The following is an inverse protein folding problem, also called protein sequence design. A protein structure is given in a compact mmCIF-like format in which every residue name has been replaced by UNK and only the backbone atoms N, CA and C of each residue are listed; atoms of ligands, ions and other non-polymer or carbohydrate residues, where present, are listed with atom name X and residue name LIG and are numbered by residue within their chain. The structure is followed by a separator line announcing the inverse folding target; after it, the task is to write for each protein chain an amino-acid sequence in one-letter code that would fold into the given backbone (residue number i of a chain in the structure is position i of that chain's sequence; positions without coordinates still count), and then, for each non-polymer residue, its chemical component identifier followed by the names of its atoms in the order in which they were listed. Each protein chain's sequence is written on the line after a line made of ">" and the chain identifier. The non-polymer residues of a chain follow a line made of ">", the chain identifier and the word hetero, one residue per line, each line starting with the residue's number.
data_IF_416639268853
#
_entry.id   IF_416639268853
#
_cell.length_a   1.000
_cell.length_b   1.000
_cell.length_c   1.000
_cell.angle_alpha   90.00
_cell.angle_beta   90.00
_cell.angle_gamma   90.00
#
_symmetry.space_group_name_H-M   'P 1'
#
loop_
_entity.id
_entity.type
_entity.pdbx_description
1 polymer ?
#
# COMPACT_ATOMS: atom_id res chain seq x y z
N UNK A 1 -4.24 13.79 22.01
CA UNK A 1 -4.47 12.49 21.41
C UNK A 1 -4.18 12.28 19.82
N UNK A 2 -3.69 11.47 19.43
CA UNK A 2 -3.60 11.37 17.26
C UNK A 2 -4.87 11.76 16.91
N UNK A 3 -4.97 12.50 16.23
CA UNK A 3 -6.13 12.90 15.65
C UNK A 3 -5.60 12.38 13.82
N UNK A 4 -6.71 11.91 13.10
CA UNK A 4 -6.05 11.35 11.77
C UNK A 4 -7.35 11.87 11.04
N UNK A 5 -7.18 12.63 10.08
CA UNK A 5 -7.79 13.40 9.18
C UNK A 5 -8.15 12.98 7.95
N UNK A 6 -9.15 12.98 7.43
CA UNK A 6 -9.64 11.99 6.05
C UNK A 6 -10.48 13.37 5.11
N UNK A 7 -10.35 13.14 3.88
CA UNK A 7 -11.23 14.00 2.87
C UNK A 7 -12.12 12.86 1.90
N UNK A 8 -13.18 13.40 1.85
CA UNK A 8 -14.20 12.15 1.22
C UNK A 8 -15.05 13.46 0.50
N UNK A 9 -15.48 12.27 -0.41
CA UNK A 9 -16.67 13.59 -1.87
C UNK A 9 -18.12 13.24 -1.01
N UNK A 10 -19.22 14.35 -1.27
CA UNK A 10 -20.26 13.84 -1.25
C UNK A 10 -21.16 12.94 -1.64
N UNK A 11 -20.64 12.71 -2.60
CA UNK A 11 -21.38 10.65 -2.77
C UNK A 11 -20.76 9.75 -2.02
N UNK A 12 -19.73 9.98 -1.46
CA UNK A 12 -18.58 9.09 -0.52
C UNK A 12 -19.42 8.83 0.76
N UNK A 13 -20.29 9.71 1.08
CA UNK A 13 -20.99 10.00 2.90
C UNK A 13 -22.25 9.66 2.39
N UNK A 14 -23.14 9.02 3.03
CA UNK A 14 -24.66 9.20 2.70
C UNK A 14 -24.91 9.40 4.43
N UNK A 15 -26.72 9.40 4.81
CA UNK A 15 -27.42 9.15 5.62
C UNK A 15 -27.63 7.89 5.21
N UNK A 16 -28.68 6.78 5.76
CA UNK A 16 -29.06 5.67 5.47
C UNK A 16 -30.75 5.56 6.76
N UNK A 17 -31.79 4.83 6.38
CA UNK A 17 -33.24 5.13 7.40
C UNK A 17 -32.73 3.61 8.58
N UNK A 18 -32.67 2.74 8.03
CA UNK A 18 -32.11 1.49 8.41
C UNK A 18 -30.89 0.52 7.92
N UNK A 19 -30.03 -0.20 9.55
CA UNK A 19 -29.36 -1.64 8.72
C UNK A 19 -29.90 -2.69 9.08
N UNK A 20 -29.33 -4.02 8.95
CA UNK A 20 -30.19 -5.30 9.27
C UNK A 20 -28.86 -6.35 8.90
N UNK A 21 -28.47 -7.46 9.67
CA UNK A 21 -27.40 -8.27 9.18
C UNK A 21 -28.75 -9.24 9.77
N UNK A 22 -28.03 -10.69 8.13
CA UNK A 22 -28.40 -11.40 7.72
C UNK A 22 -27.11 -12.67 8.11
N UNK A 23 -27.55 -14.24 8.41
CA UNK A 23 -26.55 -14.95 8.13
C UNK A 23 -25.52 -14.92 9.46
N UNK A 24 -24.40 -15.65 9.42
CA UNK A 24 -23.99 -15.74 10.32
C UNK A 24 -22.36 -15.95 9.89
N UNK A 25 -20.68 -15.44 11.07
CA UNK A 25 -19.72 -16.43 10.40
C UNK A 25 -19.41 -15.29 9.20
N UNK A 26 -18.58 -16.01 8.45
CA UNK A 26 -18.66 -15.94 6.76
C UNK A 26 -19.76 -15.55 5.87
N UNK A 27 -20.83 -16.06 6.59
CA UNK A 27 -22.31 -16.20 5.44
C UNK A 27 -22.48 -14.87 6.02
N UNK A 28 -22.55 -13.78 7.01
CA UNK A 28 -22.45 -12.62 7.61
C UNK A 28 -22.64 -11.37 6.31
N UNK A 29 -23.97 -11.33 6.22
CA UNK A 29 -24.57 -9.84 5.28
C UNK A 29 -25.15 -8.61 5.97
N UNK A 30 -24.55 -7.43 5.69
CA UNK A 30 -25.44 -6.35 6.54
C UNK A 30 -26.18 -5.50 5.17
N UNK A 31 -27.41 -5.67 5.39
CA UNK A 31 -27.58 -4.94 4.55
C UNK A 31 -28.36 -3.43 4.80
N UNK A 32 -27.48 -2.35 3.99
CA UNK A 32 -28.12 -0.83 4.76
C UNK A 32 -29.22 -0.35 3.91
N UNK A 33 -30.12 0.11 4.17
CA UNK A 33 -31.42 0.46 3.45
C UNK A 33 -31.27 1.97 3.61
N UNK A 34 -32.35 2.58 2.81
CA UNK A 34 -32.66 4.19 2.21
C UNK A 34 -31.25 5.15 2.53
N UNK A 35 -29.96 4.23 1.96
CA UNK A 35 -29.06 5.77 1.91
C UNK A 35 -29.48 6.83 0.61
N UNK A 36 -28.64 7.63 1.76
CA UNK A 36 -29.02 9.28 0.42
C UNK A 36 -27.64 9.83 0.59
N UNK A 37 -27.07 10.14 -0.68
CA UNK A 37 -25.75 11.16 -0.49
C UNK A 37 -25.78 12.31 0.27
N UNK A 38 -24.43 12.55 0.57
CA UNK A 38 -25.11 13.94 1.72
C UNK A 38 -24.65 15.34 0.39
N UNK A 39 -23.78 14.58 -0.45
CA UNK A 39 -23.52 15.51 -1.33
C UNK A 39 -23.78 14.94 -2.88
N UNK A 40 -23.01 15.89 -3.59
CA UNK A 40 -22.12 15.39 -5.21
C UNK A 40 -21.05 15.17 -5.28
N UNK A 41 -20.28 14.56 -6.39
CA UNK A 41 -19.07 14.15 -6.75
C UNK A 41 -18.27 15.44 -6.39
N UNK A 42 -18.58 16.67 -6.86
CA UNK A 42 -17.76 18.02 -6.31
C UNK A 42 -17.93 18.12 -4.71
N UNK A 43 -18.68 17.92 -4.41
CA UNK A 43 -18.69 18.91 -2.76
C UNK A 43 -17.39 17.60 -1.92
N UNK A 44 -16.73 18.75 -0.93
CA UNK A 44 -15.83 17.93 0.01
C UNK A 44 -16.61 17.91 1.30
N UNK A 45 -15.89 16.88 1.91
CA UNK A 45 -15.58 17.09 3.67
C UNK A 45 -14.80 16.63 4.18
N UNK A 46 -14.54 16.65 5.40
CA UNK A 46 -13.15 16.80 6.16
C UNK A 46 -13.84 15.53 7.52
N UNK A 47 -13.61 14.16 7.19
CA UNK A 47 -13.71 13.40 8.53
C UNK A 47 -12.06 12.84 9.43
N UNK A 48 -12.55 13.69 10.70
CA UNK A 48 -11.86 13.84 11.59
C UNK A 48 -12.23 12.70 12.60
N UNK A 49 -10.91 11.36 13.08
CA UNK A 49 -10.52 10.63 13.69
C UNK A 49 -9.69 11.25 14.90
N UNK A 50 -10.94 10.87 16.02
CA UNK A 50 -10.03 11.68 17.44
C UNK A 50 -10.14 10.16 18.82
N UNK A 51 -9.20 10.88 19.55
CA UNK A 51 -8.87 9.23 20.19
C UNK A 51 -8.13 8.06 19.98
N UNK A 52 -7.45 8.27 18.72
CA UNK A 52 -6.47 7.15 18.15
C UNK A 52 -5.33 7.05 19.00
N UNK A 53 -5.24 5.66 19.40
CA UNK A 53 -4.16 5.51 20.23
C UNK A 53 -2.80 5.31 19.03
N UNK A 54 -1.90 5.43 19.91
CA UNK A 54 -0.60 5.74 19.17
C UNK A 54 -0.52 4.27 18.85
N UNK A 55 -0.04 3.63 17.39
CA UNK A 55 -0.12 2.35 16.90
C UNK A 55 -1.16 1.91 16.15
N UNK A 56 -2.16 2.61 15.85
CA UNK A 56 -3.51 2.23 15.19
C UNK A 56 -3.70 2.89 13.99
N UNK A 57 -3.36 1.87 13.27
CA UNK A 57 -3.67 1.83 11.46
C UNK A 57 -5.14 2.05 11.15
N UNK A 58 -6.37 1.57 12.22
CA UNK A 58 -7.29 1.03 11.95
C UNK A 58 -8.41 1.95 12.92
N UNK A 59 -9.60 1.93 11.86
CA UNK A 59 -10.89 2.67 13.02
C UNK A 59 -11.08 1.54 14.27
N UNK A 60 -11.05 1.69 15.64
CA UNK A 60 -10.95 1.24 16.65
C UNK A 60 -12.53 1.07 17.86
N UNK A 61 -13.04 0.48 18.20
CA UNK A 61 -14.19 0.33 19.12
C UNK A 61 -13.55 1.76 20.19
N UNK A 62 -13.98 3.13 20.60
CA UNK A 62 -13.98 3.81 21.45
C UNK A 62 -13.11 4.97 20.43
N UNK A 63 -12.86 5.26 19.35
CA UNK A 63 -12.32 6.29 18.72
C UNK A 63 -13.91 7.27 18.56
N UNK A 64 -13.86 8.52 18.63
CA UNK A 64 -14.58 9.41 17.62
C UNK A 64 -14.50 9.93 16.23
N UNK A 65 -15.47 10.26 15.96
CA UNK A 65 -15.46 10.69 14.40
C UNK A 65 -16.36 12.02 14.23
N UNK A 66 -15.70 12.63 13.42
CA UNK A 66 -15.98 14.39 13.16
C UNK A 66 -16.46 14.38 12.02
N UNK A 67 -17.22 15.09 11.26
CA UNK A 67 -17.18 15.15 9.86
C UNK A 67 -17.68 16.89 9.45
N UNK A 68 -16.99 17.53 8.65
CA UNK A 68 -17.07 18.57 8.34
C UNK A 68 -17.26 19.14 6.88
N UNK A 69 -17.98 19.95 6.44
CA UNK A 69 -18.07 20.57 5.26
C UNK A 69 -16.89 21.22 4.98
N UNK A 70 -16.94 21.51 3.64
CA UNK A 70 -15.40 22.52 3.15
C UNK A 70 -15.32 23.88 3.71
N UNK A 71 -16.39 24.26 4.24
CA UNK A 71 -16.96 25.96 4.79
C UNK A 71 -15.93 25.68 6.23
N UNK A 72 -15.72 24.26 6.60
CA UNK A 72 -15.44 24.28 8.28
C UNK A 72 -16.95 23.82 9.11
N UNK A 73 -17.95 23.90 8.54
CA UNK A 73 -19.22 23.88 9.32
C UNK A 73 -19.45 22.07 9.64
N UNK A 74 -19.61 21.54 11.12
CA UNK A 74 -20.32 20.53 11.28
C UNK A 74 -21.44 19.85 10.81
N UNK A 75 -21.42 18.92 9.77
CA UNK A 75 -22.25 18.11 9.45
C UNK A 75 -22.67 17.03 10.37
N UNK A 76 -21.47 16.41 10.88
CA UNK A 76 -21.56 15.34 11.94
C UNK A 76 -20.92 15.44 13.35
N UNK A 77 -21.34 15.47 14.58
CA UNK A 77 -20.55 15.97 15.59
C UNK A 77 -19.86 14.69 16.02
N UNK A 78 -18.62 14.66 17.14
CA UNK A 78 -18.21 13.28 17.42
C UNK A 78 -18.83 12.19 17.96
N UNK A 79 -18.73 11.65 17.15
CA UNK A 79 -19.93 9.89 17.25
C UNK A 79 -18.92 8.76 17.23
N UNK A 80 -19.07 7.61 18.07
CA UNK A 80 -18.53 6.69 18.39
C UNK A 80 -18.28 5.75 17.38
N UNK A 81 -17.10 5.50 17.08
CA UNK A 81 -16.99 4.41 15.68
C UNK A 81 -17.34 3.06 16.37
N UNK A 82 -18.15 1.68 15.75
CA UNK A 82 -18.00 0.36 16.46
C UNK A 82 -17.61 -0.48 15.26
N UNK A 83 -16.87 -0.33 14.81
CA UNK A 83 -16.39 -1.85 13.53
C UNK A 83 -16.78 -2.93 13.96
N UNK A 84 -16.40 -3.37 15.22
CA UNK A 84 -17.06 -4.57 15.26
C UNK A 84 -18.90 -4.89 15.34
N UNK A 85 -19.49 -4.13 14.96
CA UNK A 85 -20.83 -4.36 15.02
C UNK A 85 -21.54 -5.45 14.17
N UNK A 86 -22.26 -5.93 13.84
CA UNK A 86 -22.79 -6.82 12.51
C UNK A 86 -21.35 -7.93 12.67
N UNK A 87 -20.84 -8.32 13.44
CA UNK A 87 -19.91 -9.65 14.02
C UNK A 87 -18.55 -9.05 13.06
N UNK A 88 -18.20 -7.63 13.08
CA UNK A 88 -17.29 -6.79 12.35
C UNK A 88 -17.59 -6.40 10.97
N UNK A 89 -18.84 -6.70 10.65
CA UNK A 89 -19.20 -5.95 9.14
C UNK A 89 -20.03 -4.34 9.42
N UNK A 90 -19.71 -3.86 10.24
CA UNK A 90 -19.84 -2.48 10.56
C UNK A 90 -18.63 -1.50 9.88
N UNK A 91 -17.52 -2.33 9.59
CA UNK A 91 -16.31 -1.64 9.13
C UNK A 91 -15.38 -2.65 8.21
N UNK A 92 -14.93 -2.08 6.91
CA UNK A 92 -13.84 -2.83 6.29
C UNK A 92 -13.13 -2.35 4.78
N UNK A 93 -12.29 -2.47 3.99
CA UNK A 93 -10.97 -1.76 3.55
C UNK A 93 -11.51 -0.62 3.03
N UNK A 94 -13.08 -0.23 2.32
CA UNK A 94 -13.75 0.95 1.73
C UNK A 94 -15.06 1.40 2.23
N UNK A 95 -15.51 1.24 3.41
CA UNK A 95 -16.43 1.34 4.17
C UNK A 95 -16.46 1.53 5.85
N UNK A 96 -17.21 2.04 6.23
CA UNK A 96 -17.57 2.36 7.97
C UNK A 96 -19.20 2.80 8.20
N UNK A 97 -19.43 2.48 8.78
CA UNK A 97 -21.18 1.83 8.98
C UNK A 97 -21.18 2.88 10.63
N UNK A 98 -21.82 4.13 10.93
CA UNK A 98 -21.89 4.81 11.88
C UNK A 98 -23.38 4.57 12.41
N UNK A 99 -23.23 2.98 12.93
CA UNK A 99 -24.77 2.92 13.61
C UNK A 99 -25.17 3.95 14.65
N UNK A 100 -24.50 4.38 15.48
CA UNK A 100 -25.03 5.42 16.23
C UNK A 100 -25.79 6.58 15.79
N UNK A 101 -25.26 7.20 14.61
CA UNK A 101 -25.74 8.32 14.09
C UNK A 101 -26.38 8.00 12.89
N UNK A 102 -26.51 7.05 12.46
CA UNK A 102 -27.19 6.35 11.09
C UNK A 102 -26.36 7.10 9.65
N UNK A 103 -24.79 7.28 9.79
CA UNK A 103 -23.98 8.12 8.52
C UNK A 103 -23.48 6.68 8.02
N UNK A 104 -23.25 6.22 6.82
CA UNK A 104 -22.02 5.56 5.79
C UNK A 104 -21.11 6.64 5.27
N UNK A 105 -20.01 6.04 5.35
CA UNK A 105 -19.03 5.95 4.22
C UNK A 105 -18.73 5.18 3.68
N UNK A 106 -18.70 5.29 2.55
CA UNK A 106 -18.19 4.52 1.40
C UNK A 106 -17.44 4.89 0.58
N UNK A 107 -16.48 4.87 0.29
CA UNK A 107 -15.25 4.88 -0.52
C UNK A 107 -15.06 4.73 -1.77
N UNK A 108 -16.33 3.71 -2.15
CA UNK A 108 -16.46 2.95 -3.78
C UNK A 108 -17.13 4.16 -3.98
N UNK A 109 -18.52 5.14 -3.61
CA UNK A 109 -18.98 5.83 -3.70
C UNK A 109 -20.56 5.23 -4.26
N UNK A 110 -21.58 6.09 -3.52
CA UNK A 110 -22.70 5.73 -3.27
C UNK A 110 -23.73 5.59 -4.43
N UNK A 111 -24.13 4.70 -5.23
CA UNK A 111 -24.83 5.01 -6.36
C UNK A 111 -26.50 4.33 -6.42
N UNK A 112 -26.60 3.23 -5.26
CA UNK A 112 -27.74 2.86 -4.35
C UNK A 112 -28.18 2.72 -3.21
N UNK A 113 -29.57 2.88 -3.53
CA UNK A 113 -30.34 2.92 -2.07
C UNK A 113 -30.12 2.21 -1.32
N UNK A 114 -30.19 1.26 -1.39
CA UNK A 114 -29.66 -0.47 -1.05
C UNK A 114 -28.35 -1.12 -0.71
N UNK A 115 -27.52 -1.14 -0.08
CA UNK A 115 -26.14 -1.37 0.18
C UNK A 115 -25.98 -2.92 0.88
N UNK A 116 -25.46 -3.49 0.28
CA UNK A 116 -24.77 -5.23 0.91
C UNK A 116 -23.45 -5.13 1.34
N UNK A 117 -22.66 -5.42 2.36
CA UNK A 117 -21.76 -5.66 3.18
C UNK A 117 -21.46 -6.89 3.60
N UNK A 118 -20.52 -8.00 2.59
CA UNK A 118 -20.14 -8.94 3.19
C UNK A 118 -18.76 -9.15 3.44
N UNK A 119 -18.12 -10.86 3.98
CA UNK A 119 -16.72 -10.80 4.13
C UNK A 119 -16.35 -10.30 2.66
N UNK A 120 -16.48 -9.98 1.54
CA UNK A 120 -15.67 -10.05 0.51
C UNK A 120 -15.07 -8.67 0.71
N UNK A 121 -16.13 -7.78 1.76
CA UNK A 121 -15.25 -6.30 1.76
C UNK A 121 -14.50 -6.31 2.84
N UNK A 122 -14.47 -6.86 3.33
CA UNK A 122 -13.04 -7.25 4.88
C UNK A 122 -11.82 -7.52 4.01
N UNK A 123 -12.19 -8.44 2.75
CA UNK A 123 -10.50 -8.96 2.33
C UNK A 123 -9.88 -8.54 1.66
N UNK A 124 -9.56 -7.40 1.32
CA UNK A 124 -9.53 -7.14 -0.20
C UNK A 124 -7.79 -7.22 -0.80
N UNK A 125 -7.50 -7.06 0.59
CA UNK A 125 -5.91 -7.32 0.57
C UNK A 125 -5.07 -7.61 1.88
N UNK A 126 -5.51 -7.61 2.87
CA UNK A 126 -4.81 -8.15 4.38
C UNK A 126 -5.82 -8.57 5.38
N UNK A 127 -6.71 -8.76 5.22
CA UNK A 127 -7.51 -9.69 6.52
C UNK A 127 -7.42 -8.36 8.29
N UNK A 128 -7.39 -7.01 7.69
CA UNK A 128 -7.60 -6.19 8.88
C UNK A 128 -8.76 -5.54 8.80
N UNK A 129 -9.89 -5.42 8.14
CA UNK A 129 -11.03 -5.03 7.87
C UNK A 129 -10.66 -2.96 7.77
N UNK A 130 -9.37 -2.24 7.17
CA UNK A 130 -8.98 -0.90 7.30
C UNK A 130 -9.59 0.02 6.40
N UNK A 131 -10.26 1.09 6.30
CA UNK A 131 -9.88 2.12 5.31
C UNK A 131 -8.94 2.08 5.50
N UNK A 132 -8.14 2.23 4.41
CA UNK A 132 -6.75 2.89 3.69
C UNK A 132 -6.29 3.80 2.81
N UNK A 133 -5.53 4.92 4.06
CA UNK A 133 -5.13 6.24 3.83
C UNK A 133 -4.67 6.72 2.84
N UNK A 134 -3.86 5.89 1.98
CA UNK A 134 -3.08 5.63 0.70
C UNK A 134 -2.16 4.77 0.66
N UNK A 135 -2.37 4.27 0.16
CA UNK A 135 -1.49 2.59 -0.54
C UNK A 135 -0.95 2.73 -2.32
N UNK A 136 -0.18 3.98 -2.74
CA UNK A 136 0.22 4.47 -4.07
C UNK A 136 1.32 3.72 -3.93
N UNK A 137 1.71 3.76 -5.30
CA UNK A 137 2.71 3.23 -5.52
C UNK A 137 3.57 4.97 -5.57
N UNK A 138 4.50 5.13 -4.77
CA UNK A 138 5.00 6.03 -4.32
C UNK A 138 6.75 6.22 -4.29
N UNK A 139 7.05 7.57 -4.26
CA UNK A 139 8.57 7.84 -4.63
C UNK A 139 8.64 8.69 -2.98
N UNK A 140 10.05 9.05 -2.80
CA UNK A 140 10.51 10.00 -1.74
C UNK A 140 11.20 10.97 -2.57
N UNK A 141 11.39 12.45 -1.68
CA UNK A 141 12.26 13.50 -2.55
C UNK A 141 13.80 12.76 -2.36
N UNK A 142 14.73 13.00 -3.37
CA UNK A 142 15.53 12.71 -3.58
C UNK A 142 15.72 11.12 -4.47
N UNK A 143 15.01 10.61 -4.77
CA UNK A 143 14.76 9.90 -6.22
C UNK A 143 15.10 10.38 -7.06
N UNK A 144 15.75 9.90 -7.89
CA UNK A 144 16.09 10.30 -9.42
C UNK A 144 15.80 9.69 -10.27
N UNK A 145 14.82 10.57 -11.15
CA UNK A 145 13.65 9.95 -12.19
C UNK A 145 14.53 9.96 -13.55
N UNK A 146 15.09 9.63 -14.57
CA UNK A 146 15.04 9.88 -15.81
C UNK A 146 14.78 10.70 -16.65
N UNK A 147 15.05 10.97 -17.20
CA UNK A 147 14.62 12.44 -18.53
C UNK A 147 15.46 12.41 -19.42
N UNK A 148 14.89 12.55 -20.88
CA UNK A 148 15.56 13.01 -22.05
C UNK A 148 16.69 13.99 -21.73
N UNK A 149 16.62 14.83 -20.53
CA UNK A 149 17.99 15.80 -20.15
C UNK A 149 18.81 15.39 -19.32
N UNK A 150 18.48 14.04 -18.85
CA UNK A 150 19.13 13.89 -17.57
C UNK A 150 18.33 13.43 -16.33
N UNK A 151 18.62 13.20 -15.16
CA UNK A 151 18.46 12.11 -14.04
C UNK A 151 18.11 14.16 -13.42
N UNK A 152 16.16 13.91 -12.78
CA UNK A 152 15.15 14.95 -12.36
C UNK A 152 15.15 14.59 -10.96
N UNK A 153 15.10 15.16 -9.68
CA UNK A 153 14.32 14.77 -8.51
C UNK A 153 13.01 14.58 -8.69
N UNK A 154 12.16 13.64 -8.37
CA UNK A 154 11.33 13.38 -8.20
C UNK A 154 10.21 14.82 -7.62
N UNK A 155 10.42 15.23 -6.86
CA UNK A 155 10.52 16.21 -5.93
C UNK A 155 10.22 17.51 -7.23
N UNK A 156 11.37 17.50 -7.97
CA UNK A 156 11.05 18.50 -8.81
C UNK A 156 10.28 18.24 -10.24
N UNK A 157 9.75 17.22 -10.51
CA UNK A 157 8.89 16.88 -11.63
C UNK A 157 7.92 17.55 -11.48
N UNK A 158 7.30 17.75 -12.63
CA UNK A 158 5.88 18.86 -13.01
C UNK A 158 4.99 17.78 -13.96
N UNK A 159 3.80 17.93 -14.01
CA UNK A 159 2.75 17.47 -15.18
C UNK A 159 3.53 18.26 -16.57
N UNK A 160 3.30 17.43 -17.29
CA UNK A 160 3.72 17.65 -18.70
C UNK A 160 5.38 17.45 -18.80
N UNK A 161 6.29 16.77 -17.90
CA UNK A 161 7.80 17.09 -18.28
C UNK A 161 7.71 15.36 -18.78
N UNK A 162 8.88 15.26 -18.97
CA UNK A 162 9.03 14.09 -19.97
C UNK A 162 10.01 12.99 -19.42
N UNK A 163 9.50 11.47 -19.23
CA UNK A 163 10.14 10.92 -18.19
C UNK A 163 10.89 9.80 -19.57
N UNK A 164 11.63 8.91 -18.89
CA UNK A 164 12.59 7.70 -19.90
C UNK A 164 11.17 6.72 -19.55
N UNK A 165 10.98 5.56 -20.18
CA UNK A 165 10.26 4.68 -20.20
C UNK A 165 11.16 3.30 -20.60
N UNK A 166 10.85 2.48 -20.03
CA UNK A 166 11.59 0.82 -20.83
C UNK A 166 11.09 0.67 -22.39
N UNK A 167 9.89 1.07 -22.26
CA UNK A 167 8.85 0.49 -23.95
C UNK A 167 9.15 1.71 -24.46
N UNK A 168 9.47 2.98 -24.57
CA UNK A 168 9.33 3.72 -25.07
C UNK A 168 10.53 5.11 -24.61
N UNK A 169 10.52 5.63 -25.93
CA UNK A 169 11.60 6.62 -25.69
C UNK A 169 11.50 7.68 -24.20
N UNK A 170 10.17 8.27 -24.51
CA UNK A 170 9.89 9.39 -22.92
C UNK A 170 8.30 9.42 -23.47
N UNK A 171 7.58 9.40 -21.96
CA UNK A 171 6.58 10.06 -22.02
C UNK A 171 6.10 10.82 -21.11
N UNK A 172 5.27 12.02 -21.70
CA UNK A 172 4.29 13.43 -20.45
C UNK A 172 3.63 13.31 -18.94
N UNK A 173 4.85 13.30 -18.08
CA UNK A 173 3.73 12.87 -17.14
C UNK A 173 2.58 13.78 -17.28
N UNK A 174 1.18 12.73 -16.71
CA UNK A 174 -0.27 13.01 -16.96
C UNK A 174 -0.80 13.74 -15.54
N UNK A 175 -0.07 13.55 -14.35
CA UNK A 175 -0.42 13.79 -12.99
C UNK A 175 0.52 13.22 -12.44
N UNK A 176 0.74 14.06 -11.01
CA UNK A 176 1.73 13.93 -9.91
C UNK A 176 0.82 13.87 -8.99
N UNK A 177 1.00 12.97 -7.77
CA UNK A 177 0.15 12.89 -6.44
C UNK A 177 1.46 13.30 -5.35
N UNK A 178 0.92 13.57 -4.31
CA UNK A 178 2.12 13.98 -3.09
C UNK A 178 1.43 14.18 -2.00
N UNK A 179 1.42 13.32 -0.92
CA UNK A 179 1.07 13.22 0.33
C UNK A 179 2.24 13.31 1.44
N UNK A 180 1.76 13.69 2.80
CA UNK A 180 2.69 13.46 3.74
C UNK A 180 2.18 12.46 4.68
N UNK A 181 2.65 11.53 5.01
CA UNK A 181 2.59 10.01 5.71
C UNK A 181 3.24 10.03 7.06
N UNK A 182 2.01 10.14 8.50
CA UNK A 182 3.10 9.71 9.52
C UNK A 182 3.27 8.02 9.66
N UNK A 183 4.46 7.92 10.03
CA UNK A 183 5.16 6.47 10.22
C UNK A 183 5.57 6.31 11.62
N UNK A 184 5.37 7.01 12.50
CA UNK A 184 5.64 6.45 13.81
C UNK A 184 3.97 5.84 13.99
N UNK A 185 4.04 4.23 14.46
CA UNK A 185 3.85 2.99 15.05
C UNK A 185 2.82 2.46 14.03
N UNK A 186 3.19 2.74 12.80
CA UNK A 186 3.02 1.65 11.62
C UNK A 186 3.45 0.33 11.80
N UNK A 187 2.69 -0.79 11.43
CA UNK A 187 3.80 -1.56 11.25
C UNK A 187 5.01 -1.91 10.46
N UNK A 188 5.47 -2.81 10.54
CA UNK A 188 6.97 -2.65 9.60
C UNK A 188 6.23 -2.82 8.34
N UNK A 189 5.67 -3.86 8.31
CA UNK A 189 5.49 -4.62 6.49
C UNK A 189 5.23 -2.88 5.91
N UNK A 190 4.10 -2.47 6.45
CA UNK A 190 3.48 -0.90 6.33
C UNK A 190 4.57 0.33 6.00
N UNK A 191 5.65 -0.29 6.44
CA UNK A 191 7.18 1.09 6.15
C UNK A 191 7.68 1.05 4.80
N UNK A 192 8.01 2.18 4.77
CA UNK A 192 8.92 2.81 3.37
C UNK A 192 9.87 1.66 3.22
N UNK A 193 10.11 0.88 2.27
CA UNK A 193 11.12 -0.48 1.41
C UNK A 193 12.55 0.89 1.03
N UNK A 194 13.75 0.42 1.98
CA UNK A 194 14.78 1.04 1.51
C UNK A 194 15.55 0.38 0.56
N UNK A 195 15.74 0.30 -0.52
CA UNK A 195 16.65 -0.45 -1.59
C UNK A 195 18.20 0.11 -1.52
N UNK A 196 18.79 -0.53 -0.88
CA UNK A 196 20.16 0.35 -1.03
C UNK A 196 21.48 0.07 -2.60
N UNK A 197 22.17 0.78 -2.75
CA UNK A 197 22.87 0.77 -3.65
C UNK A 197 23.20 -1.25 -3.78
N UNK A 198 22.78 -1.21 -5.60
CA UNK A 198 23.21 -2.62 -5.61
C UNK A 198 22.91 -3.86 -5.25
N UNK A 199 21.44 -3.15 -4.72
CA UNK A 199 20.80 -4.63 -4.25
C UNK A 199 20.22 -5.64 -5.61
N UNK A 200 19.32 -5.19 -6.16
CA UNK A 200 18.94 -6.03 -7.72
C UNK A 200 20.08 -5.89 -8.86
N UNK A 201 21.74 -5.79 -8.08
CA UNK A 201 22.30 -6.03 -9.61
C UNK A 201 23.69 -4.36 -9.19
N UNK A 202 24.23 -4.66 -10.34
CA UNK A 202 25.21 -3.68 -10.58
C UNK A 202 24.69 -2.41 -11.02
N UNK A 203 24.34 -1.22 -10.21
CA UNK A 203 23.96 0.11 -10.90
C UNK A 203 22.33 -0.45 -10.65
N UNK A 204 21.73 -0.72 -9.64
CA UNK A 204 20.64 -1.41 -9.42
C UNK A 204 20.14 -1.32 -8.36
N UNK A 205 19.59 -0.42 -7.47
CA UNK A 205 19.47 1.45 -7.65
C UNK A 205 21.32 1.31 -7.81
N UNK A 206 21.69 2.86 -8.54
CA UNK A 206 23.41 3.29 -8.41
C UNK A 206 23.46 4.40 -6.93
N UNK A 207 22.15 4.51 -6.30
CA UNK A 207 22.11 5.33 -5.39
C UNK A 207 20.64 4.90 -4.45
N UNK A 208 21.00 4.74 -3.07
CA UNK A 208 19.92 4.47 -1.61
C UNK A 208 18.54 4.57 -2.99
N UNK A 209 17.39 4.20 -2.43
CA UNK A 209 16.05 4.58 -3.46
C UNK A 209 15.46 3.89 -2.15
N UNK A 210 14.74 5.09 -1.89
CA UNK A 210 13.27 4.53 -0.79
C UNK A 210 12.04 5.06 -1.72
N UNK A 211 10.91 3.89 -1.27
CA UNK A 211 9.63 3.76 -1.89
C UNK A 211 8.75 3.09 -1.41
N UNK A 212 7.19 3.63 -1.64
CA UNK A 212 6.33 2.76 -0.48
C UNK A 212 6.13 1.43 -0.59
N UNK A 213 5.46 0.59 0.43
CA UNK A 213 5.59 -0.91 0.48
C UNK A 213 5.36 -1.28 -0.63
N UNK A 214 3.85 -0.90 -1.29
CA UNK A 214 3.84 -1.82 -2.26
C UNK A 214 3.77 -1.59 -3.52
N UNK A 215 4.77 -0.42 -3.56
CA UNK A 215 5.36 -0.08 -4.83
C UNK A 215 6.00 -1.24 -5.90
N UNK A 216 5.78 -1.10 -7.18
CA UNK A 216 5.87 -2.62 -7.84
C UNK A 216 7.29 -2.67 -8.58
N UNK A 217 9.07 -3.11 -8.71
CA UNK A 217 10.01 -3.09 -8.78
C UNK A 217 9.63 -4.31 -10.14
N UNK A 218 10.25 -3.69 -11.28
CA UNK A 218 10.77 -4.57 -12.87
C UNK A 218 11.55 -5.65 -12.04
N UNK A 219 11.24 -6.97 -12.13
CA UNK A 219 12.37 -7.98 -11.89
C UNK A 219 12.30 -8.92 -12.92
N UNK A 220 13.69 -8.54 -13.48
CA UNK A 220 14.34 -9.72 -15.03
C UNK A 220 15.11 -10.74 -14.62
N UNK A 221 14.75 -11.66 -14.17
CA UNK A 221 15.29 -12.60 -13.48
C UNK A 221 14.76 -14.20 -14.36
N UNK A 222 15.72 -15.44 -14.23
CA UNK A 222 15.35 -16.54 -14.44
C UNK A 222 14.59 -17.38 -13.87
N UNK A 223 14.24 -16.90 -12.52
CA UNK A 223 13.33 -17.72 -11.56
C UNK A 223 11.84 -16.96 -12.11
N UNK A 224 12.05 -15.60 -13.20
CA UNK A 224 10.16 -15.09 -13.38
C UNK A 224 10.09 -16.14 -14.27
N UNK A 225 10.81 -16.69 -15.66
CA UNK A 225 10.21 -17.39 -16.81
C UNK A 225 10.01 -18.91 -15.98
N UNK A 226 10.74 -19.21 -14.83
CA UNK A 226 10.76 -20.85 -14.25
C UNK A 226 9.14 -20.46 -13.21
N UNK A 227 8.98 -19.29 -12.89
CA UNK A 227 7.81 -19.39 -12.36
C UNK A 227 6.34 -19.21 -12.67
N UNK A 228 7.01 -17.85 -13.88
CA UNK A 228 5.36 -17.39 -14.14
C UNK A 228 5.37 -17.32 -16.05
N UNK A 229 6.39 -18.35 -16.62
CA UNK A 229 6.48 -18.05 -17.88
C UNK A 229 6.45 -16.86 -18.51
N UNK A 230 7.25 -15.78 -18.05
CA UNK A 230 6.93 -14.38 -18.38
C UNK A 230 8.80 -14.17 -17.89
N UNK A 231 9.32 -13.04 -18.85
CA UNK A 231 10.97 -12.83 -18.62
C UNK A 231 11.19 -11.77 -17.91
N UNK A 232 9.97 -11.04 -17.85
CA UNK A 232 9.97 -10.06 -16.26
C UNK A 232 8.52 -9.53 -15.94
N UNK A 233 8.86 -9.66 -14.63
CA UNK A 233 7.30 -9.36 -14.20
C UNK A 233 7.16 -7.76 -13.03
N UNK A 234 6.38 -7.49 -12.56
CA UNK A 234 6.63 -6.20 -11.43
C UNK A 234 6.24 -7.09 -10.08
N UNK A 235 6.89 -7.05 -9.41
CA UNK A 235 7.06 -7.45 -7.83
C UNK A 235 6.89 -6.56 -6.63
N UNK A 236 6.49 -6.36 -5.87
CA UNK A 236 6.03 -5.73 -4.76
C UNK A 236 7.30 -5.63 -3.77
N UNK A 237 7.42 -4.11 -3.91
CA UNK A 237 8.75 -3.93 -3.10
C UNK A 237 8.92 -4.61 -1.10
N UNK A 238 7.70 -4.60 -0.73
CA UNK A 238 7.74 -5.32 0.98
C UNK A 238 8.06 -6.59 0.15
N UNK A 239 7.62 -7.71 -0.55
CA UNK A 239 8.43 -9.19 -0.78
C UNK A 239 9.57 -9.36 -0.70
N UNK A 240 10.09 -7.96 -1.40
CA UNK A 240 11.50 -8.29 -1.60
C UNK A 240 12.45 -8.11 -0.57
N UNK A 241 11.81 -7.59 0.76
CA UNK A 241 12.43 -7.19 2.00
C UNK A 241 13.56 -8.55 2.69
N UNK A 242 13.37 -9.50 1.85
CA UNK A 242 13.61 -10.86 2.54
C UNK A 242 15.34 -10.72 1.16
N UNK A 243 15.62 -10.01 0.20
CA UNK A 243 16.93 -9.91 -0.73
C UNK A 243 17.34 -9.19 0.74
N UNK A 244 19.36 -9.65 -0.08
CA UNK A 244 20.22 -9.03 0.34
C UNK A 244 19.85 -7.29 -0.02
N UNK A 245 20.27 -6.82 0.78
CA UNK A 245 19.93 -5.34 0.87
C UNK A 245 18.97 -4.75 0.33
N UNK A 246 18.18 -5.29 1.13
CA UNK A 246 16.58 -4.74 0.87
C UNK A 246 16.24 -4.89 2.49
N UNK A 247 15.33 -3.66 2.99
CA UNK A 247 14.63 -3.60 4.29
C UNK A 247 13.54 -2.75 4.56
N UNK A 248 13.05 -3.02 5.34
CA UNK A 248 11.84 -1.88 5.68
C UNK A 248 12.52 -1.02 6.68
N UNK A 249 12.30 0.46 6.55
CA UNK A 249 12.84 1.40 7.12
C UNK A 249 12.40 1.41 8.17
N UNK A 250 13.53 1.93 9.58
CA UNK A 250 13.01 1.78 10.75
C UNK A 250 13.43 3.02 11.26
N UNK A 251 12.63 3.97 12.48
CA UNK A 251 12.76 5.31 13.22
C UNK A 251 12.81 6.49 12.09
N UNK A 252 12.01 6.23 11.12
CA UNK A 252 11.49 7.85 10.66
C UNK A 252 10.11 8.36 11.23
N UNK A 253 9.84 9.02 11.28
CA UNK A 253 8.37 9.59 12.46
C UNK A 253 7.23 9.96 10.90
N UNK A 254 7.89 10.39 10.18
CA UNK A 254 7.15 11.05 9.11
C UNK A 254 7.89 10.73 7.82
N UNK A 255 7.21 10.35 6.60
CA UNK A 255 7.88 10.47 4.93
C UNK A 255 6.85 11.58 4.07
N UNK A 256 7.16 12.19 2.90
CA UNK A 256 6.70 13.03 1.60
C UNK A 256 6.77 11.45 0.80
N UNK A 257 5.40 11.27 0.59
CA UNK A 257 5.60 10.07 -0.60
C UNK A 257 4.69 10.90 -2.19
N UNK A 258 5.12 10.94 -3.43
CA UNK A 258 5.28 11.25 -4.62
C UNK A 258 4.96 10.72 -5.47
N UNK A 259 3.78 10.27 -5.96
CA UNK A 259 3.33 9.55 -6.65
C UNK A 259 3.48 10.13 -8.21
N UNK A 260 3.66 9.45 -9.57
CA UNK A 260 3.41 10.00 -11.09
C UNK A 260 2.68 9.02 -11.65
N UNK A 261 2.12 9.77 -12.75
CA UNK A 261 1.14 8.93 -13.11
C UNK A 261 1.14 9.42 -14.68
N UNK A 262 1.24 8.68 -15.97
CA UNK A 262 1.01 8.52 -17.25
C UNK A 262 -0.17 7.99 -18.02
N UNK A 263 -0.11 8.25 -19.37
CA UNK A 263 -1.51 8.01 -19.84
C UNK A 263 -1.77 6.41 -20.44
N UNK A 264 -0.39 5.69 -20.15
CA UNK A 264 -0.76 4.15 -20.03
C UNK A 264 0.35 3.97 -18.57
N UNK A 265 0.00 2.62 -18.38
CA UNK A 265 0.82 2.03 -17.37
C UNK A 265 2.33 1.81 -17.89
N UNK A 266 3.38 2.75 -17.34
CA UNK A 266 4.75 3.01 -17.83
C UNK A 266 5.78 1.61 -16.73
N UNK A 267 6.86 1.52 -17.24
CA UNK A 267 8.27 1.06 -16.37
C UNK A 267 9.47 2.61 -16.54
N UNK A 268 9.62 2.71 -16.08
CA UNK A 268 10.35 3.73 -15.63
C UNK A 268 11.41 4.00 -14.99
N UNK A 269 12.83 5.02 -14.86
CA UNK A 269 13.77 4.33 -14.57
C UNK A 269 14.16 5.33 -12.76
N UNK A 270 14.02 4.99 -12.07
CA UNK A 270 14.67 5.77 -10.39
C UNK A 270 15.67 5.41 -9.98
N UNK A 271 16.65 6.23 -9.60
CA UNK A 271 17.82 5.75 -9.72
C UNK A 271 18.80 4.67 -10.17
N UNK A 272 17.86 4.74 -11.69
CA UNK A 272 18.83 3.32 -12.38
C UNK A 272 17.65 2.07 -12.33
N UNK A 273 16.96 1.86 -11.52
CA UNK A 273 16.11 0.90 -11.03
C UNK A 273 14.50 1.48 -12.26
N UNK A 274 14.44 -0.20 -12.75
CA UNK A 274 13.06 0.21 -13.61
C UNK A 274 12.34 -0.27 -12.35
N UNK A 275 11.29 0.36 -12.60
CA UNK A 275 10.34 0.57 -11.54
C UNK A 275 8.84 1.00 -12.29
N UNK A 276 7.08 0.82 -11.43
CA UNK A 276 6.24 1.60 -12.12
C UNK A 276 6.12 2.85 -12.05
N UNK A 277 5.11 3.27 -12.94
CA UNK A 277 4.46 4.50 -12.74
C UNK A 277 2.96 3.72 -12.14
N UNK A 278 2.44 4.76 -11.11
CA UNK A 278 1.19 4.52 -10.59
C UNK A 278 0.47 3.80 -11.67
N UNK A 279 0.17 2.51 -11.29
CA UNK A 279 -1.23 2.06 -12.26
C UNK A 279 -2.43 2.19 -11.00
N UNK A 280 -3.26 2.47 -11.26
CA UNK A 280 -4.22 2.77 -10.33
C UNK A 280 -5.56 2.08 -10.38
N UNK A 281 -5.22 0.57 -9.91
CA UNK A 281 -6.06 -0.81 -10.05
C UNK A 281 -7.80 -0.40 -9.27
N UNK A 282 -8.47 -1.48 -9.59
CA UNK A 282 -9.80 -1.00 -8.96
C UNK A 282 -9.76 0.00 -7.68
N UNK A 283 -9.09 -0.88 -6.64
CA UNK A 283 -9.29 -0.25 -5.22
C UNK A 283 -8.00 0.84 -5.17
N UNK A 284 -7.34 0.81 -5.98
CA UNK A 284 -6.22 2.37 -6.02
C UNK A 284 -7.31 3.48 -5.65
N UNK A 285 -7.73 3.22 -7.21
CA UNK A 285 -8.54 5.21 -7.38
C UNK A 285 -9.62 5.16 -6.11
N UNK A 286 -10.12 4.28 -5.54
CA UNK A 286 -10.86 4.79 -4.39
C UNK A 286 -10.04 5.16 -3.42
N UNK A 287 -8.69 4.65 -3.40
CA UNK A 287 -7.83 5.42 -2.15
C UNK A 287 -7.40 6.61 -2.57
N UNK A 288 -8.07 6.66 -3.40
CA UNK A 288 -7.25 8.34 -3.59
C UNK A 288 -8.10 9.53 -3.00
N UNK A 289 -7.45 10.68 -2.13
CA UNK A 289 -8.77 11.84 -1.85
C UNK A 289 -9.81 12.47 -3.17
N UNK A 290 -10.28 12.67 -3.10
CA UNK A 290 -11.28 13.32 -4.01
C UNK A 290 -11.40 14.25 -4.86
N UNK A 291 -10.62 15.24 -4.70
CA UNK A 291 -10.02 16.32 -5.68
C UNK A 291 -9.06 15.43 -6.33
N UNK A 292 -7.75 14.65 -5.96
CA UNK A 292 -6.91 13.93 -6.40
C UNK A 292 -7.38 12.57 -7.34
N UNK A 293 -8.76 12.10 -7.11
CA UNK A 293 -9.27 11.14 -7.79
C UNK A 293 -9.78 11.86 -8.81
N UNK A 294 -10.37 12.88 -8.82
CA UNK A 294 -11.25 13.84 -10.01
C UNK A 294 -10.01 14.42 -11.04
N UNK A 295 -9.16 14.71 -10.37
CA UNK A 295 -8.03 15.45 -11.08
C UNK A 295 -7.24 14.46 -12.09
N UNK A 296 -6.84 12.91 -11.14
CA UNK A 296 -6.61 11.91 -12.43
C UNK A 296 -7.59 11.27 -13.47
N UNK A 297 -8.85 11.43 -12.48
CA UNK A 297 -9.90 10.97 -13.75
C UNK A 297 -10.38 11.58 -15.11
N UNK A 298 -9.85 13.77 -14.65
CA UNK A 298 -9.89 14.53 -15.84
C UNK A 298 -8.94 14.17 -17.08
N UNK A 299 -7.90 13.37 -16.48
CA UNK A 299 -7.22 13.81 -17.09
C UNK A 299 -6.27 12.11 -18.04
N UNK A 300 -7.20 10.63 -17.36
CA UNK A 300 -7.27 9.93 -17.81
C UNK A 300 -8.51 9.48 -17.28
N UNK A 301 -9.53 9.56 -17.87
CA UNK A 301 -10.74 8.88 -17.54
C UNK A 301 -10.97 7.18 -17.78
N UNK A 302 -10.01 6.50 -18.43
CA UNK A 302 -9.73 5.25 -18.28
C UNK A 302 -9.15 4.21 -17.06
N UNK A 303 -8.53 4.85 -16.56
CA UNK A 303 -8.61 4.75 -14.92
C UNK A 303 -9.90 4.49 -14.24
N UNK A 304 -10.92 4.98 -14.19
CA UNK A 304 -11.86 4.95 -13.66
C UNK A 304 -12.87 3.80 -14.42
N UNK A 305 -12.27 3.17 -15.64
CA UNK A 305 -13.18 1.68 -15.88
C UNK A 305 -13.52 0.79 -14.72
N UNK A 306 -14.31 0.56 -14.81
CA UNK A 306 -14.75 -1.41 -14.02
C UNK A 306 -14.34 -2.30 -14.84
N UNK A 307 -13.24 -2.55 -15.99
CA UNK A 307 -12.47 -2.92 -16.31
C UNK A 307 -11.56 -2.61 -16.69
N UNK A 308 -10.64 -1.87 -15.45
CA UNK A 308 -9.33 -1.05 -15.68
C UNK A 308 -8.29 -2.17 -16.63
N UNK A 309 -8.38 -3.23 -16.63
CA UNK A 309 -7.33 -4.30 -16.60
C UNK A 309 -6.94 -4.15 -18.61
N UNK A 310 -8.34 -3.98 -19.14
CA UNK A 310 -8.63 -3.62 -20.56
C UNK A 310 -8.38 -2.19 -21.04
N UNK A 311 -8.84 -1.17 -20.45
CA UNK A 311 -9.04 0.47 -20.45
C UNK A 311 -7.69 1.23 -20.06
N UNK A 312 -6.83 0.55 -19.04
CA UNK A 312 -5.72 1.08 -18.80
C UNK A 312 -4.76 -0.39 -18.11
N UNK A 313 -4.05 -1.09 -19.28
CA UNK A 313 -3.59 -2.85 -18.83
C UNK A 313 -2.19 -2.25 -18.04
N UNK A 314 -1.66 -3.06 -17.58
CA UNK A 314 -0.67 -2.99 -16.54
C UNK A 314 0.54 -3.38 -17.76
N UNK A 315 1.83 -2.37 -17.40
CA UNK A 315 2.99 -2.57 -18.32
C UNK A 315 3.80 -4.16 -18.40
N UNK A 316 3.62 -4.75 -17.05
CA UNK A 316 3.56 -5.89 -17.13
C UNK A 316 2.65 -6.58 -16.53
N UNK A 317 2.87 -8.28 -15.99
CA UNK A 317 2.24 -9.10 -14.88
C UNK A 317 2.68 -8.36 -13.51
N UNK A 318 1.73 -8.34 -12.83
CA UNK A 318 1.54 -7.57 -11.38
C UNK A 318 1.48 -8.88 -10.54
N UNK A 319 2.79 -8.96 -9.93
CA UNK A 319 2.79 -10.32 -8.98
C UNK A 319 1.57 -10.01 -7.75
N UNK A 320 1.41 -11.13 -6.97
CA UNK A 320 0.79 -10.99 -5.68
C UNK A 320 1.81 -10.91 -4.71
N UNK A 321 1.28 -10.67 -3.38
CA UNK A 321 2.76 -10.98 -2.39
C UNK A 321 3.24 -12.29 -1.98
N UNK A 322 2.53 -13.26 -1.81
CA UNK A 322 2.63 -14.61 -2.37
C UNK A 322 3.21 -14.85 -3.64
N UNK A 323 3.00 -14.13 -4.51
CA UNK A 323 4.26 -14.74 -5.86
C UNK A 323 5.25 -14.31 -5.72
N UNK A 324 5.48 -12.89 -5.47
CA UNK A 324 6.60 -12.10 -4.60
C UNK A 324 7.63 -12.45 -4.21
N UNK A 325 7.40 -13.10 -3.18
CA UNK A 325 7.83 -13.86 -1.93
C UNK A 325 8.15 -15.33 -2.40
N UNK A 326 7.63 -16.18 -3.30
CA UNK A 326 7.76 -17.44 -3.98
C UNK A 326 9.20 -16.84 -4.79
N UNK A 327 8.81 -16.13 -6.31
CA UNK A 327 10.19 -15.51 -6.54
C UNK A 327 10.94 -15.19 -5.71
N UNK A 328 11.64 -14.40 -4.71
CA UNK A 328 12.87 -13.80 -4.11
C UNK A 328 13.21 -15.03 -3.22
N UNK A 329 12.06 -16.14 -2.60
CA UNK A 329 13.25 -17.25 -2.49
C UNK A 329 13.92 -18.00 -3.35
N UNK A 330 13.46 -18.00 -4.55
CA UNK A 330 13.85 -18.55 -5.68
C UNK A 330 15.07 -17.65 -6.28
N UNK A 331 15.36 -16.21 -6.18
CA UNK A 331 16.47 -15.64 -6.34
C UNK A 331 17.34 -15.71 -5.63
N UNK A 332 16.85 -16.31 -4.60
CA UNK A 332 18.19 -16.28 -3.06
C UNK A 332 18.74 -17.18 -3.28
N UNK A 333 17.93 -18.81 -3.68
CA UNK A 333 18.52 -19.96 -3.71
C UNK A 333 19.65 -20.05 -5.12
N UNK A 334 19.57 -19.15 -6.09
CA UNK A 334 20.26 -19.13 -7.66
C UNK A 334 21.57 -18.34 -7.14
N UNK A 335 21.53 -17.43 -6.12
CA UNK A 335 22.64 -16.95 -5.67
C UNK A 335 23.94 -17.66 -4.81
N UNK A 336 22.97 -18.30 -4.24
CA UNK A 336 23.94 -19.07 -3.50
C UNK A 336 24.29 -20.45 -4.16
N UNK A 337 24.19 -20.53 -5.42
CA UNK A 337 24.74 -21.68 -5.80
C UNK A 337 25.58 -21.45 -6.92
N UNK A 338 25.88 -19.92 -6.91
CA UNK A 338 26.92 -18.90 -7.94
C UNK A 338 27.75 -18.81 -7.10
N UNK A 339 27.42 -18.79 -5.59
CA UNK A 339 28.92 -18.55 -4.34
C UNK A 339 28.39 -18.88 -3.44
N UNK A 340 29.20 -20.38 -3.97
CA UNK A 340 28.92 -21.32 -2.89
C UNK A 340 29.75 -20.83 -1.24
N UNK A 341 29.22 -20.73 -0.08
CA UNK A 341 29.96 -20.92 1.25
C UNK A 341 30.71 -21.29 1.11
N UNK A 342 32.25 -20.51 1.04
CA UNK A 342 33.69 -21.15 1.03
C UNK A 342 33.65 -22.36 2.34
N UNK A 343 34.35 -23.85 1.96
CA UNK A 343 34.37 -24.63 3.36
C UNK A 343 34.00 -23.94 4.81
N UNK A 344 33.29 -24.49 5.05
CA UNK A 344 32.89 -24.48 6.75
C UNK A 344 34.41 -25.36 7.15
N UNK A 345 35.09 -24.55 8.21
CA UNK A 345 36.03 -24.92 8.84
C UNK A 345 35.69 -25.99 9.52
N UNK A 346 36.18 -27.25 9.06
CA UNK A 346 36.15 -28.62 10.04
C UNK A 346 36.46 -28.38 11.42
N UNK A 347 35.63 -28.92 12.04
CA UNK A 347 35.85 -28.68 13.42
C UNK A 347 37.54 -29.44 13.72
N UNK A 348 38.28 -28.48 14.22
CA UNK A 348 39.55 -29.36 14.51
C UNK A 348 39.64 -30.40 15.43
N UNK A 349 40.48 -31.81 15.38
CA UNK A 349 40.39 -32.63 15.85
C UNK A 349 40.89 -32.94 17.35
N UNK A 350 41.00 -31.95 18.13
CA UNK A 350 41.93 -31.85 19.50
C UNK A 350 41.09 -31.27 20.65
N UNK A 351 39.72 -31.13 20.92
CA UNK A 351 39.26 -31.38 22.13
C UNK A 351 38.84 -32.36 22.79
N UNK A 352 39.74 -33.43 22.50
CA UNK A 352 39.65 -34.83 23.95
C UNK A 352 40.68 -34.25 24.80
N UNK A 353 39.47 -33.53 26.14
CA UNK A 353 40.78 -33.22 27.50
C UNK A 353 39.68 -34.05 28.23
N UNK A 354 39.76 -35.43 28.58
CA UNK A 354 40.36 -35.40 30.01
C UNK A 354 39.46 -35.40 31.06
N UNK A 355 37.97 -35.99 30.86
CA UNK A 355 37.20 -36.52 32.58
C UNK A 355 38.00 -38.01 32.83
N UNK A 356 38.66 -37.54 34.15
CA UNK A 356 39.40 -38.18 35.06
C UNK A 356 38.99 -37.49 36.22
N UNK A 357 38.21 -38.83 36.49
CA UNK A 357 37.23 -38.70 38.16
C UNK A 357 38.52 -38.48 39.31
N UNK A 358 37.84 -37.50 40.35
CA UNK A 358 38.36 -37.62 41.57
C UNK A 358 36.96 -37.52 42.47
N UNK A 359 36.78 -38.45 43.18
CA UNK A 359 36.05 -38.24 44.51
C UNK A 359 36.34 -37.88 45.45
N UNK A 360 35.88 -37.27 46.12
CA UNK A 360 36.02 -36.59 47.42
C UNK A 360 35.50 -37.84 48.47
N UNK A 361 36.83 -37.60 49.34
CA UNK A 361 36.65 -38.48 50.47
C UNK A 361 37.09 -37.54 51.60
N UNK A 362 36.00 -37.14 52.41
CA UNK A 362 35.71 -37.57 53.92
C UNK A 362 36.55 -36.75 54.87
N UNK A 363 36.86 -36.03 55.51
CA UNK A 363 36.96 -35.77 56.84
C UNK A 363 37.38 -34.63 57.66
N UNK A 364 36.80 -33.79 58.93
CA UNK A 364 37.00 -32.51 59.41
C UNK A 364 35.74 -32.24 59.96
#
# INVERSE_FOLDING_TARGET
>A
MPTVTLYIRGDQLATYTSYSGSGNGTERVVTVQGVTPVGDENDLYTVTLEQVNTGVDEVQNGQLITITDASGNVILGPTGVNPDAEQGRAAGDQYLLLTSANYLIDLRGITDSTIEYTIDDEFVTDDDGQLDFIEFPCFTPGTMIETPRGPVDVAHLKVGDLIRTADQEAVPITWIGRSLVELRDRDVTRKPVLLMRDCLGKGKPFADTIISPDHRILISDPGCEFLFRQPEVLAISKGLAALPKVRHMRGKNRIEYISIFTQHHQIIFANGLAVETLYPGEQALQRLLPLARAKLLSVCPAAGSPNIETAYPPARRLLTMAETDALTKVMQAATRVDHPAGPESRPDPDTATDTSVRRKAISG
#
